data_IF_126985294177
#
_entry.id   IF_126985294177
#
_cell.length_a   1.000
_cell.length_b   1.000
_cell.length_c   1.000
_cell.angle_alpha   90.00
_cell.angle_beta   90.00
_cell.angle_gamma   90.00
#
_symmetry.space_group_name_H-M   'P 1'
#
loop_
_entity.id
_entity.type
_entity.pdbx_description
1 polymer ?
#
# COMPACT_ATOMS: atom_id res chain seq x y z
N UNK A 1 -26.92 -11.01 -5.10
CA UNK A 1 -26.43 -10.88 -4.24
C UNK A 1 -24.75 -12.03 -3.84
N UNK A 2 -25.19 -13.04 -4.14
CA UNK A 2 -23.79 -14.01 -3.96
C UNK A 2 -22.95 -14.03 -5.10
N UNK A 3 -23.00 -14.06 -6.56
CA UNK A 3 -22.37 -13.38 -7.34
C UNK A 3 -21.46 -12.25 -7.53
N UNK A 4 -22.35 -10.87 -6.39
CA UNK A 4 -21.61 -9.84 -6.63
C UNK A 4 -20.88 -10.11 -5.70
N UNK A 5 -21.01 -10.93 -4.40
CA UNK A 5 -19.79 -10.88 -3.48
C UNK A 5 -18.37 -12.02 -3.67
N UNK A 6 -18.92 -12.89 -4.60
CA UNK A 6 -17.75 -13.85 -5.19
C UNK A 6 -16.86 -13.39 -6.33
N UNK A 7 -17.50 -12.11 -6.79
CA UNK A 7 -16.69 -11.67 -7.57
C UNK A 7 -15.82 -10.34 -7.10
N UNK A 8 -16.60 -9.90 -6.03
CA UNK A 8 -16.01 -8.49 -5.06
C UNK A 8 -14.62 -9.53 -4.64
N UNK A 9 -14.66 -10.47 -3.97
CA UNK A 9 -14.07 -11.16 -3.45
C UNK A 9 -12.23 -11.45 -4.29
N UNK A 10 -12.80 -11.84 -5.41
CA UNK A 10 -11.50 -12.20 -6.49
C UNK A 10 -10.93 -10.90 -7.04
N UNK A 11 -11.79 -9.94 -6.72
CA UNK A 11 -11.00 -9.09 -7.51
C UNK A 11 -10.51 -8.13 -5.78
N UNK A 12 -10.92 -8.16 -5.52
CA UNK A 12 -10.24 -7.47 -3.60
C UNK A 12 -9.01 -8.47 -3.24
N UNK A 13 -9.30 -9.47 -3.70
CA UNK A 13 -7.80 -10.71 -3.47
C UNK A 13 -6.89 -10.04 -4.61
N UNK A 14 -7.34 -10.25 -5.77
CA UNK A 14 -6.09 -9.92 -7.31
C UNK A 14 -5.90 -8.64 -6.62
N UNK A 15 -6.59 -7.42 -6.15
CA UNK A 15 -6.25 -6.21 -6.00
C UNK A 15 -4.98 -5.75 -4.89
N UNK A 16 -4.83 -7.04 -3.54
CA UNK A 16 -4.14 -7.16 -2.64
C UNK A 16 -2.76 -7.70 -3.13
N UNK A 17 -2.90 -8.82 -4.19
CA UNK A 17 -1.84 -9.63 -4.58
C UNK A 17 -0.86 -8.38 -5.69
N UNK A 18 -1.59 -7.55 -6.41
CA UNK A 18 -1.21 -6.46 -7.34
C UNK A 18 -0.65 -4.80 -6.17
N UNK A 19 -0.85 -4.43 -5.57
CA UNK A 19 -0.40 -4.20 -4.39
C UNK A 19 0.92 -4.04 -4.09
N UNK A 20 0.76 -5.31 -3.34
CA UNK A 20 2.20 -6.08 -2.82
C UNK A 20 2.73 -6.04 -4.18
N UNK A 21 2.71 -6.62 -5.47
CA UNK A 21 4.00 -6.60 -6.31
C UNK A 21 4.16 -4.75 -6.32
N UNK A 22 2.90 -4.10 -6.46
CA UNK A 22 3.89 -2.38 -6.51
C UNK A 22 4.64 -2.22 -5.03
N UNK A 23 4.70 -2.25 -3.88
CA UNK A 23 5.50 -2.05 -2.77
C UNK A 23 6.86 -3.37 -2.88
N UNK A 24 6.83 -4.30 -3.46
CA UNK A 24 8.00 -4.65 -3.83
C UNK A 24 8.52 -4.12 -5.20
N UNK A 25 7.91 -3.66 -6.16
CA UNK A 25 8.57 -2.31 -7.05
C UNK A 25 9.25 -1.32 -6.48
N UNK A 26 8.62 -0.74 -5.60
CA UNK A 26 8.50 0.54 -4.76
C UNK A 26 10.12 -0.28 -3.82
N UNK A 27 10.45 -1.04 -3.27
CA UNK A 27 11.58 -1.48 -2.49
C UNK A 27 12.36 -1.65 -3.45
N UNK A 28 12.43 -2.03 -4.45
CA UNK A 28 13.74 -2.91 -5.41
C UNK A 28 14.42 -1.58 -6.50
N UNK A 29 13.38 -0.32 -6.73
CA UNK A 29 13.26 1.04 -7.14
C UNK A 29 14.37 2.15 -6.35
N UNK A 30 13.70 2.01 -4.79
CA UNK A 30 14.57 2.41 -3.89
C UNK A 30 16.09 2.01 -3.62
N UNK A 31 15.82 1.13 -3.66
CA UNK A 31 17.31 0.15 -3.54
C UNK A 31 18.06 0.13 -4.06
N UNK A 32 17.81 0.27 -5.93
CA UNK A 32 18.83 0.92 -7.30
C UNK A 32 18.95 1.82 -7.25
N UNK A 33 18.34 3.18 -6.79
CA UNK A 33 18.24 4.22 -6.57
C UNK A 33 19.40 5.20 -6.29
N UNK A 34 20.56 5.94 -6.78
CA UNK A 34 21.54 7.36 -6.14
C UNK A 34 21.28 8.26 -6.15
N UNK A 35 20.07 9.18 -7.28
CA UNK A 35 19.73 10.10 -7.47
C UNK A 35 18.22 10.22 -6.64
N UNK A 36 18.31 11.19 -5.80
CA UNK A 36 17.07 11.62 -5.08
C UNK A 36 16.37 12.18 -6.16
N UNK A 37 16.63 13.64 -6.77
CA UNK A 37 16.09 13.64 -8.11
C UNK A 37 15.02 12.98 -9.09
N UNK A 38 15.90 11.94 -9.33
CA UNK A 38 14.85 10.96 -11.00
C UNK A 38 14.28 10.12 -9.65
N UNK A 39 14.27 9.48 -8.47
CA UNK A 39 13.39 9.05 -8.26
C UNK A 39 12.57 9.02 -7.74
N UNK A 40 12.54 10.63 -7.09
CA UNK A 40 11.37 11.14 -6.78
C UNK A 40 10.19 11.89 -8.39
N UNK A 41 11.43 11.86 -9.26
CA UNK A 41 10.46 11.73 -10.58
C UNK A 41 10.00 10.52 -10.60
N UNK A 42 9.91 9.63 -10.99
CA UNK A 42 9.61 8.58 -10.97
C UNK A 42 8.19 7.87 -9.84
N UNK A 43 8.71 8.65 -8.91
CA UNK A 43 7.41 8.47 -7.54
C UNK A 43 6.28 9.34 -8.09
N UNK A 44 6.26 10.12 -8.58
CA UNK A 44 5.29 10.85 -9.26
C UNK A 44 3.83 10.28 -9.58
N UNK A 45 4.90 9.19 -10.62
CA UNK A 45 3.46 7.48 -11.04
C UNK A 45 3.66 6.96 -10.43
N UNK A 46 4.21 5.85 -9.53
CA UNK A 46 3.91 5.38 -8.58
C UNK A 46 3.34 5.48 -7.91
N UNK A 47 3.09 6.65 -6.72
CA UNK A 47 2.17 6.94 -5.89
C UNK A 47 0.60 6.53 -5.99
N UNK A 48 -0.04 7.66 -7.40
CA UNK A 48 -1.45 7.49 -7.71
C UNK A 48 -1.56 5.85 -8.23
N UNK A 49 -0.53 5.26 -8.50
CA UNK A 49 -0.75 3.79 -8.63
C UNK A 49 -1.44 2.80 -7.43
N UNK A 50 -0.02 3.33 -6.38
CA UNK A 50 0.33 2.33 -5.35
C UNK A 50 -1.73 3.34 -4.66
N UNK A 51 -1.68 4.23 -5.12
CA UNK A 51 -3.17 4.87 -3.72
C UNK A 51 -4.51 3.91 -4.57
N UNK A 52 -4.50 4.49 -5.55
CA UNK A 52 -5.38 3.58 -6.85
C UNK A 52 -5.61 1.89 -5.99
N UNK A 53 -4.91 1.56 -6.10
CA UNK A 53 -4.85 -0.19 -5.39
C UNK A 53 -5.56 -0.07 -3.86
N UNK A 54 -4.99 1.17 -3.38
CA UNK A 54 -5.63 0.63 -1.80
C UNK A 54 -6.74 1.09 -2.29
N UNK A 55 -7.48 2.38 -2.63
CA UNK A 55 -8.98 2.44 -2.89
C UNK A 55 -9.37 1.42 -3.46
N UNK A 56 -9.13 0.61 -4.68
CA UNK A 56 -10.10 -0.36 -5.48
C UNK A 56 -10.12 -1.64 -4.16
N UNK A 57 -9.20 -1.76 -3.28
CA UNK A 57 -9.26 -2.90 -1.96
C UNK A 57 -10.28 -2.31 -1.29
N UNK A 58 -10.14 -1.06 -0.79
CA UNK A 58 -11.48 -0.38 0.15
C UNK A 58 -12.71 -0.29 -0.37
N UNK A 59 -12.82 -0.30 -1.57
CA UNK A 59 -13.67 -0.19 -2.56
C UNK A 59 -14.42 -1.63 -2.57
N UNK A 60 -13.78 -2.56 -3.23
CA UNK A 60 -14.71 -4.17 -2.89
C UNK A 60 -14.74 -4.35 -1.42
N UNK A 61 -14.20 -4.08 -0.93
CA UNK A 61 -14.09 -4.42 0.63
C UNK A 61 -15.63 -3.87 0.95
N UNK A 62 -16.23 -2.48 0.90
CA UNK A 62 -17.06 -2.33 0.92
C UNK A 62 -18.17 -2.56 0.49
N UNK A 63 -18.04 -2.63 -1.11
CA UNK A 63 -19.06 -3.68 -1.80
C UNK A 63 -19.64 -4.79 -1.70
N UNK A 64 -18.46 -5.68 -1.01
CA UNK A 64 -18.42 -7.00 -0.34
C UNK A 64 -19.29 -7.12 1.31
N UNK A 65 -19.12 -6.21 2.13
CA UNK A 65 -19.53 -5.80 3.31
C UNK A 65 -21.59 -5.24 3.07
N UNK A 66 -21.45 -5.18 1.69
CA UNK A 66 -23.09 -4.18 1.72
C UNK A 66 -23.54 -5.62 0.79
N UNK A 67 -22.92 -6.11 0.27
CA UNK A 67 -23.86 -7.44 -0.21
C UNK A 67 -24.12 -8.57 0.95
N UNK A 68 -23.23 -8.79 2.13
CA UNK A 68 -23.85 -9.22 2.91
C UNK A 68 -23.99 -8.37 4.10
N UNK A 69 -25.23 -7.22 3.66
CA UNK A 69 -25.91 -6.72 4.95
C UNK A 69 -25.17 -5.89 5.91
N UNK A 70 -24.29 -5.52 5.51
CA UNK A 70 -23.16 -4.75 6.33
C UNK A 70 -22.96 -5.64 7.56
N UNK A 71 -22.36 -6.70 8.00
CA UNK A 71 -21.67 -7.71 8.52
C UNK A 71 -20.21 -7.06 9.12
N UNK A 72 -20.00 -6.13 9.86
CA UNK A 72 -18.68 -6.14 10.53
C UNK A 72 -17.78 -7.12 11.77
N UNK A 73 -17.38 -8.06 10.50
CA UNK A 73 -16.59 -9.31 11.45
C UNK A 73 -15.45 -8.66 12.34
N UNK A 74 -14.63 -9.57 12.74
CA UNK A 74 -13.63 -8.62 12.94
C UNK A 74 -12.08 -8.41 11.96
N UNK A 75 -12.35 -9.94 10.84
CA UNK A 75 -11.92 -9.37 9.64
C UNK A 75 -12.14 -8.36 8.64
N UNK A 76 -13.00 -7.55 8.54
CA UNK A 76 -13.54 -6.16 8.36
C UNK A 76 -12.98 -5.41 8.75
N UNK A 77 -13.08 -5.34 10.06
CA UNK A 77 -12.43 -3.96 10.90
C UNK A 77 -11.26 -4.39 10.82
N UNK A 78 -10.65 -5.58 10.80
CA UNK A 78 -8.81 -5.14 10.90
C UNK A 78 -8.50 -5.11 9.49
N UNK A 79 -9.46 -5.01 8.48
CA UNK A 79 -8.81 -4.83 6.99
C UNK A 79 -8.90 -3.28 6.57
N UNK A 80 -9.96 -2.82 7.77
CA UNK A 80 -10.07 -0.80 7.09
C UNK A 80 -9.06 -0.56 8.38
N UNK A 81 -8.43 -0.77 9.69
CA UNK A 81 -7.49 0.09 9.98
C UNK A 81 -6.44 -0.32 9.12
N UNK A 82 -5.96 -1.61 8.94
CA UNK A 82 -4.71 -1.76 8.26
C UNK A 82 -4.67 -0.48 6.76
N UNK A 83 -5.64 -0.55 5.78
CA UNK A 83 -6.30 0.46 4.87
C UNK A 83 -5.42 1.47 5.28
N UNK A 84 -6.44 2.06 6.31
CA UNK A 84 -5.28 3.41 7.00
C UNK A 84 -4.32 3.47 7.48
N UNK A 85 -3.43 2.37 8.40
CA UNK A 85 -2.31 2.39 8.32
C UNK A 85 -1.34 2.22 6.92
N UNK A 86 -1.63 2.00 5.78
CA UNK A 86 -0.86 2.04 4.39
C UNK A 86 -1.38 3.49 4.27
N UNK A 87 -2.46 3.79 3.92
CA UNK A 87 -2.78 5.44 3.61
C UNK A 87 -1.64 6.54 4.37
N UNK A 88 -1.43 6.04 5.15
CA UNK A 88 -0.41 6.87 6.23
C UNK A 88 1.02 7.05 5.70
N UNK A 89 1.38 5.47 6.36
CA UNK A 89 2.68 5.20 6.24
C UNK A 89 2.49 6.00 4.67
N UNK A 90 2.12 6.04 3.87
CA UNK A 90 2.36 6.10 1.80
C UNK A 90 2.60 7.48 1.92
N UNK A 91 1.49 8.09 2.60
CA UNK A 91 1.52 9.69 2.76
C UNK A 91 2.95 10.32 3.42
N UNK A 92 3.39 9.56 4.23
CA UNK A 92 4.50 10.03 5.53
C UNK A 92 5.70 9.98 4.33
N UNK A 93 5.68 8.49 3.69
CA UNK A 93 6.96 8.64 2.45
C UNK A 93 7.35 9.50 1.92
N UNK A 94 5.78 9.73 0.98
CA UNK A 94 5.74 10.73 -0.15
C UNK A 94 6.06 12.36 0.52
N UNK A 95 5.64 12.83 1.37
CA UNK A 95 5.97 14.01 2.11
C UNK A 95 7.28 13.89 2.36
N UNK A 96 7.75 13.32 3.08
CA UNK A 96 9.13 12.97 3.31
C UNK A 96 10.16 13.08 2.57
N UNK A 97 9.98 12.20 1.17
CA UNK A 97 10.87 12.76 -0.12
C UNK A 97 10.70 14.29 -1.02
N UNK A 98 9.49 14.36 -0.56
CA UNK A 98 9.30 15.56 -1.41
C UNK A 98 9.20 17.53 -0.58
N UNK A 99 8.85 17.26 1.01
CA UNK A 99 9.56 17.91 1.76
C UNK A 99 10.24 17.98 2.68
N UNK A 100 10.70 16.77 3.03
CA UNK A 100 11.98 16.82 3.99
C UNK A 100 13.23 16.85 3.85
N UNK A 101 13.68 15.90 2.54
CA UNK A 101 14.80 15.73 1.63
C UNK A 101 15.31 16.23 1.42
N UNK A 102 16.54 17.34 1.87
CA UNK A 102 16.92 18.58 1.17
C UNK A 102 17.87 17.68 0.18
N UNK A 103 17.90 18.24 -1.04
CA UNK A 103 19.18 17.37 -2.29
C UNK A 103 20.14 18.28 -2.12
N UNK A 104 20.50 19.45 -1.20
CA UNK A 104 21.99 20.07 -1.30
C UNK A 104 22.46 19.64 0.08
N UNK A 105 22.00 19.23 0.52
CA UNK A 105 22.82 18.18 2.04
C UNK A 105 23.34 16.88 1.37
N UNK A 106 24.46 16.87 1.74
CA UNK A 106 24.93 14.92 1.61
C UNK A 106 24.67 14.22 2.28
N UNK A 107 24.55 13.45 1.92
CA UNK A 107 24.04 11.92 2.62
C UNK A 107 22.40 11.94 2.74
N UNK A 108 21.77 12.74 2.90
CA UNK A 108 20.01 12.92 2.92
C UNK A 108 19.41 12.09 2.39
N UNK A 109 19.71 11.68 1.26
CA UNK A 109 19.07 10.47 0.73
C UNK A 109 19.16 9.70 0.89
N UNK A 110 20.16 9.16 1.77
CA UNK A 110 20.57 7.59 2.61
C UNK A 110 19.70 7.38 4.03
N UNK A 111 19.65 8.88 3.59
CA UNK A 111 18.57 9.24 5.59
C UNK A 111 17.26 8.64 5.12
N UNK A 112 16.85 9.19 3.82
CA UNK A 112 15.25 9.21 3.25
C UNK A 112 15.60 7.71 3.12
N UNK A 113 15.98 6.88 2.39
CA UNK A 113 16.06 5.89 2.37
C UNK A 113 15.88 4.66 3.13
N UNK A 114 16.71 4.90 4.40
CA UNK A 114 16.72 3.95 5.73
C UNK A 114 15.12 4.34 6.24
N UNK A 115 14.63 5.36 6.24
CA UNK A 115 12.87 5.86 6.80
C UNK A 115 12.11 4.95 5.94
N UNK A 116 12.32 5.53 4.26
CA UNK A 116 11.80 4.88 3.48
C UNK A 116 11.42 3.13 3.14
N UNK A 117 12.53 2.64 3.29
CA UNK A 117 12.76 1.46 3.74
C UNK A 117 12.01 0.71 4.93
N UNK A 118 11.84 1.15 6.64
CA UNK A 118 10.97 1.07 7.42
C UNK A 118 9.50 0.79 6.84
N UNK A 119 9.19 1.90 6.18
CA UNK A 119 7.63 2.09 6.29
C UNK A 119 6.86 1.09 4.91
N UNK A 120 8.37 0.90 3.88
CA UNK A 120 7.86 -0.40 2.45
C UNK A 120 7.89 -1.61 3.64
N UNK A 121 8.96 -1.97 4.69
CA UNK A 121 8.81 -3.05 5.36
C UNK A 121 7.68 -3.33 6.15
N UNK A 122 7.26 -2.20 6.82
CA UNK A 122 6.04 -2.36 7.41
C UNK A 122 4.53 -2.62 6.41
N UNK A 123 4.67 -1.64 5.45
CA UNK A 123 3.62 -2.19 4.46
C UNK A 123 3.65 -3.39 3.93
N UNK A 124 4.57 -4.02 3.57
CA UNK A 124 4.92 -5.77 3.00
C UNK A 124 4.37 -6.74 4.34
N UNK A 125 4.47 -6.27 5.52
CA UNK A 125 4.28 -7.29 6.36
C UNK A 125 3.22 -7.31 6.50
N UNK A 126 1.63 -6.24 6.77
CA UNK A 126 0.87 -6.53 6.35
C UNK A 126 -0.08 -6.61 5.65
N UNK A 127 0.35 -6.58 3.94
CA UNK A 127 -0.24 -6.93 3.22
C UNK A 127 0.16 -8.50 3.48
N UNK A 128 1.29 -9.35 3.51
CA UNK A 128 1.96 -10.87 3.67
C UNK A 128 0.14 -11.04 4.91
N UNK A 129 0.63 -10.58 5.92
CA UNK A 129 -0.15 -11.31 7.06
C UNK A 129 -1.70 -10.85 6.71
N UNK A 130 -2.09 -9.90 5.87
CA UNK A 130 -3.85 -9.93 5.39
C UNK A 130 -3.71 -10.97 4.38
N UNK A 131 -2.95 -11.22 3.42
CA UNK A 131 -3.02 -12.63 2.21
C UNK A 131 -3.04 -13.89 3.09
N UNK A 132 -2.21 -13.85 4.06
CA UNK A 132 -2.46 -14.98 4.69
C UNK A 132 -3.70 -15.28 5.44
N UNK A 133 -4.55 -14.29 5.97
CA UNK A 133 -5.20 -14.64 6.64
C UNK A 133 -6.84 -14.83 5.97
N UNK A 134 -6.60 -13.98 4.44
CA UNK A 134 -7.25 -13.88 3.48
C UNK A 134 -7.88 -15.89 3.00
N UNK A 135 -6.53 -16.54 3.18
CA UNK A 135 -6.53 -17.97 3.07
C UNK A 135 -6.88 -18.73 3.73
N UNK A 136 -6.56 -18.62 5.37
CA UNK A 136 -7.49 -19.65 6.39
C UNK A 136 -8.20 -19.51 6.44
N UNK A 137 -9.40 -18.06 6.26
CA UNK A 137 -10.97 -18.43 5.95
C UNK A 137 -11.55 -18.29 5.14
#
# INVERSE_FOLDING_TARGET
>A
MEAMYKTGLNIHYFGVIVLMGVVVFNIMMLALSHHVVRYAKRMRIVMPISGSFIALILFTGAVMMAAKHLSFTLANIAMIVIAIVMIVLEAKRYKTLKRKTDITQEGAFDEYKKKAFRFLGIEMSLLLVMTIWMMVQ
#
